data_IF_277943242175
#
_entry.id   IF_277943242175
#
_cell.length_a   1.000
_cell.length_b   1.000
_cell.length_c   1.000
_cell.angle_alpha   90.00
_cell.angle_beta   90.00
_cell.angle_gamma   90.00
#
_symmetry.space_group_name_H-M   'P 1'
#
loop_
_entity.id
_entity.type
_entity.pdbx_description
1 polymer ?
#
# COMPACT_ATOMS: atom_id res chain seq x y z
N UNK A 1 -56.32 -11.82 7.04
CA UNK A 1 -55.23 -10.82 8.02
C UNK A 1 -53.86 -11.97 8.00
N UNK A 2 -53.17 -11.41 6.75
CA UNK A 2 -51.83 -12.02 6.92
C UNK A 2 -50.84 -11.56 7.98
N UNK A 3 -50.49 -12.26 9.03
CA UNK A 3 -49.67 -12.53 10.07
C UNK A 3 -48.08 -12.34 9.12
N UNK A 4 -47.49 -10.57 9.16
CA UNK A 4 -46.23 -10.39 8.29
C UNK A 4 -45.48 -10.92 9.61
N UNK A 5 -44.48 -12.23 8.76
CA UNK A 5 -43.69 -13.11 9.67
C UNK A 5 -42.67 -12.14 9.35
N UNK A 6 -42.37 -11.30 10.45
CA UNK A 6 -40.97 -10.87 9.83
C UNK A 6 -39.81 -11.78 11.03
N UNK A 7 -39.18 -12.37 9.91
CA UNK A 7 -37.85 -13.52 10.61
C UNK A 7 -37.19 -12.62 11.29
N UNK A 8 -36.76 -12.71 12.62
CA UNK A 8 -36.25 -11.63 13.71
C UNK A 8 -34.19 -12.17 13.54
N UNK A 9 -33.94 -11.91 12.60
CA UNK A 9 -32.48 -11.56 12.66
C UNK A 9 -31.39 -10.96 13.32
N UNK A 10 -30.34 -11.56 14.08
CA UNK A 10 -29.58 -11.09 14.78
C UNK A 10 -28.27 -10.62 14.06
N UNK A 11 -27.86 -9.84 14.42
CA UNK A 11 -26.31 -9.04 13.81
C UNK A 11 -25.57 -9.50 14.96
N UNK A 12 -24.45 -9.76 14.91
CA UNK A 12 -23.62 -9.79 15.91
C UNK A 12 -22.24 -9.59 15.02
N UNK A 13 -21.36 -8.85 15.34
CA UNK A 13 -19.95 -8.43 15.21
C UNK A 13 -19.27 -8.80 16.19
N UNK A 14 -18.29 -10.19 15.75
CA UNK A 14 -17.20 -10.21 16.02
C UNK A 14 -16.11 -10.45 15.78
N UNK A 15 -15.00 -11.27 16.32
CA UNK A 15 -14.00 -11.94 15.82
C UNK A 15 -13.55 -12.67 15.27
N UNK A 16 -12.82 -12.65 13.62
CA UNK A 16 -12.60 -13.63 12.86
C UNK A 16 -12.08 -14.88 13.49
N UNK A 17 -12.53 -16.40 13.34
CA UNK A 17 -12.31 -17.40 13.98
C UNK A 17 -11.43 -18.29 12.56
N UNK A 18 -10.44 -18.31 12.41
CA UNK A 18 -9.64 -19.03 11.32
C UNK A 18 -10.18 -20.59 11.57
N UNK A 19 -10.41 -21.14 12.04
CA UNK A 19 -10.93 -22.58 12.62
C UNK A 19 -12.25 -22.68 11.33
N UNK A 20 -13.10 -21.97 11.31
CA UNK A 20 -14.69 -22.08 11.03
C UNK A 20 -15.12 -20.82 9.82
N UNK A 21 -14.58 -19.36 9.71
CA UNK A 21 -14.87 -18.79 9.06
C UNK A 21 -14.12 -18.66 7.99
N UNK A 22 -13.13 -19.01 7.66
CA UNK A 22 -12.05 -18.36 6.56
C UNK A 22 -12.92 -19.37 5.20
N UNK A 23 -13.65 -20.50 4.89
CA UNK A 23 -14.56 -20.51 3.81
C UNK A 23 -15.58 -19.56 3.52
N UNK A 24 -16.67 -19.08 4.45
CA UNK A 24 -17.78 -17.84 4.32
C UNK A 24 -17.19 -16.50 4.21
N UNK A 25 -16.03 -16.32 4.76
CA UNK A 25 -15.00 -14.71 4.51
C UNK A 25 -14.98 -14.67 2.87
N UNK A 26 -14.12 -15.97 2.22
CA UNK A 26 -13.99 -16.03 0.91
C UNK A 26 -14.99 -15.78 0.09
N UNK A 27 -16.08 -16.48 0.60
CA UNK A 27 -17.51 -16.86 0.05
C UNK A 27 -17.84 -15.22 -0.16
N UNK A 28 -17.75 -14.01 0.60
CA UNK A 28 -18.19 -12.41 1.15
C UNK A 28 -17.36 -11.91 0.27
N UNK A 29 -15.93 -11.78 -0.06
CA UNK A 29 -14.92 -11.62 -0.51
C UNK A 29 -15.31 -11.93 -2.36
N UNK A 30 -15.72 -12.61 -2.80
CA UNK A 30 -16.16 -13.27 -4.31
C UNK A 30 -17.33 -12.44 -4.36
N UNK A 31 -18.56 -12.29 -3.68
CA UNK A 31 -19.30 -12.02 -3.89
C UNK A 31 -19.90 -10.33 -3.97
N UNK A 32 -18.54 -9.72 -3.37
CA UNK A 32 -18.09 -8.24 -3.30
C UNK A 32 -17.63 -7.96 -4.85
N UNK A 33 -16.60 -8.15 -5.15
CA UNK A 33 -15.89 -8.18 -6.51
C UNK A 33 -16.77 -8.37 -7.55
N UNK A 34 -17.96 -8.84 -7.55
CA UNK A 34 -18.51 -8.34 -8.77
C UNK A 34 -19.38 -7.20 -8.69
N UNK A 35 -19.00 -6.74 -9.68
CA UNK A 35 -19.97 -5.25 -10.20
C UNK A 35 -20.89 -5.25 -10.33
N UNK A 36 -22.10 -4.55 -10.19
CA UNK A 36 -23.47 -4.75 -10.74
C UNK A 36 -23.69 -4.78 -12.15
N UNK A 37 -22.21 -4.89 -12.82
CA UNK A 37 -22.63 -4.31 -14.23
C UNK A 37 -21.94 -5.41 -15.28
N UNK A 38 -21.50 -6.41 -14.65
CA UNK A 38 -20.78 -7.61 -15.01
C UNK A 38 -19.35 -6.87 -16.39
N UNK A 39 -19.19 -5.67 -15.90
CA UNK A 39 -18.06 -5.26 -16.92
C UNK A 39 -16.72 -5.35 -16.22
N UNK A 40 -15.22 -4.80 -16.37
CA UNK A 40 -14.16 -4.99 -16.21
C UNK A 40 -14.11 -5.08 -14.42
N UNK A 41 -13.77 -6.23 -13.91
CA UNK A 41 -13.69 -6.40 -12.43
C UNK A 41 -12.02 -7.08 -12.46
N UNK A 42 -11.44 -6.51 -10.97
CA UNK A 42 -10.16 -6.86 -10.27
C UNK A 42 -10.67 -7.98 -9.28
N UNK A 43 -10.19 -9.36 -9.12
CA UNK A 43 -10.55 -10.27 -8.13
C UNK A 43 -9.16 -10.50 -7.34
N UNK A 44 -9.55 -10.84 -6.30
CA UNK A 44 -8.67 -10.96 -5.06
C UNK A 44 -8.50 -12.53 -4.82
N UNK A 45 -7.47 -12.89 -5.05
CA UNK A 45 -7.54 -14.28 -4.03
C UNK A 45 -6.49 -13.93 -3.22
N UNK A 46 -7.14 -14.72 -1.35
CA UNK A 46 -6.07 -14.42 -0.52
C UNK A 46 -5.51 -15.31 0.01
N UNK A 47 -5.50 -16.69 -0.86
CA UNK A 47 -4.31 -17.84 -1.23
C UNK A 47 -5.05 -18.60 0.05
N UNK A 48 -6.23 -18.39 0.81
CA UNK A 48 -6.30 -19.19 1.71
C UNK A 48 -6.33 -18.84 3.30
N UNK A 49 -5.86 -17.47 3.03
CA UNK A 49 -5.56 -16.47 4.20
C UNK A 49 -6.25 -15.28 4.38
N UNK A 50 -7.34 -14.77 4.77
CA UNK A 50 -8.47 -13.86 5.22
C UNK A 50 -7.56 -12.63 5.63
N UNK A 51 -6.45 -12.90 6.25
CA UNK A 51 -5.72 -11.48 7.54
C UNK A 51 -4.41 -11.57 6.89
N UNK A 52 -3.97 -12.14 5.63
CA UNK A 52 -2.79 -11.62 4.55
C UNK A 52 -2.61 -10.12 4.03
N UNK A 53 -3.37 -9.38 4.56
CA UNK A 53 -2.88 -8.17 4.52
C UNK A 53 -2.76 -7.07 5.29
N UNK A 54 -3.47 -7.34 6.35
CA UNK A 54 -3.04 -7.65 7.73
C UNK A 54 -2.30 -7.87 9.16
N UNK A 55 -1.73 -9.25 8.74
CA UNK A 55 -0.67 -10.02 9.30
C UNK A 55 0.59 -9.60 9.44
N UNK A 56 1.13 -9.03 9.01
CA UNK A 56 2.50 -8.30 8.85
C UNK A 56 2.39 -6.94 9.80
N UNK A 57 1.29 -6.37 10.36
CA UNK A 57 1.33 -5.21 10.94
C UNK A 57 1.99 -5.21 12.35
N UNK A 58 2.63 -4.52 13.31
CA UNK A 58 2.76 -4.39 14.48
C UNK A 58 1.44 -4.90 15.14
N UNK A 59 0.33 -4.85 15.11
CA UNK A 59 -1.15 -4.83 16.02
C UNK A 59 -2.27 -5.06 14.56
N UNK A 60 -3.01 -6.29 14.72
CA UNK A 60 -4.26 -6.27 13.29
C UNK A 60 -4.93 -6.87 14.24
N UNK A 61 -6.23 -6.61 13.75
CA UNK A 61 -7.56 -7.36 13.69
C UNK A 61 -8.28 -7.19 12.73
N UNK A 62 -9.35 -8.88 12.83
CA UNK A 62 -10.22 -9.16 11.30
C UNK A 62 -11.57 -9.02 12.19
N UNK A 63 -12.88 -8.43 12.07
CA UNK A 63 -13.71 -8.38 12.41
C UNK A 63 -14.90 -9.39 11.60
N UNK A 64 -15.94 -10.00 11.78
CA UNK A 64 -16.77 -9.98 10.44
C UNK A 64 -18.37 -9.87 11.46
N UNK A 65 -19.14 -9.85 10.75
CA UNK A 65 -20.77 -9.39 10.97
C UNK A 65 -21.49 -11.02 10.54
N UNK A 66 -21.69 -11.62 11.69
CA UNK A 66 -22.06 -12.87 11.77
C UNK A 66 -24.01 -12.54 11.89
N UNK A 67 -24.93 -12.68 10.87
CA UNK A 67 -26.16 -13.10 11.32
C UNK A 67 -26.64 -14.43 11.62
N UNK A 68 -27.75 -14.76 12.65
CA UNK A 68 -28.14 -15.65 13.41
C UNK A 68 -29.59 -15.70 13.21
N UNK A 69 -29.80 -16.59 12.51
CA UNK A 69 -31.36 -17.12 12.46
C UNK A 69 -31.99 -18.03 13.81
N UNK A 70 -33.27 -18.16 13.17
CA UNK A 70 -34.11 -18.98 14.05
C UNK A 70 -33.30 -20.68 14.11
N UNK A 71 -33.12 -21.01 13.13
CA UNK A 71 -32.57 -22.15 13.07
C UNK A 71 -30.91 -22.73 12.87
N UNK A 72 -30.41 -21.76 13.56
CA UNK A 72 -28.93 -21.58 13.76
C UNK A 72 -28.62 -21.68 12.08
N UNK A 73 -29.25 -21.21 11.70
CA UNK A 73 -28.31 -21.17 10.11
C UNK A 73 -27.51 -19.54 10.63
N UNK A 74 -26.18 -19.74 10.22
CA UNK A 74 -24.81 -18.59 10.90
C UNK A 74 -24.55 -18.04 9.20
N UNK A 75 -24.40 -16.87 8.97
CA UNK A 75 -23.86 -16.44 7.72
C UNK A 75 -23.46 -15.82 7.92
N UNK A 76 -21.76 -15.12 7.57
CA UNK A 76 -21.23 -13.92 7.02
C UNK A 76 -21.58 -13.30 6.27
N UNK A 77 -22.15 -11.84 6.39
CA UNK A 77 -22.55 -11.10 5.87
C UNK A 77 -21.65 -9.94 5.37
N UNK A 78 -20.16 -9.76 5.95
CA UNK A 78 -19.65 -8.48 5.86
C UNK A 78 -18.45 -8.79 6.84
N UNK A 79 -17.45 -8.12 6.54
CA UNK A 79 -16.28 -8.17 7.36
C UNK A 79 -15.06 -7.03 7.41
N UNK A 80 -14.56 -6.77 8.33
CA UNK A 80 -13.47 -5.47 8.44
C UNK A 80 -12.09 -5.99 8.53
N UNK A 81 -11.12 -5.61 8.21
CA UNK A 81 -9.56 -5.70 8.61
C UNK A 81 -9.45 -3.91 9.53
N UNK A 82 -8.40 -4.55 10.38
CA UNK A 82 -7.67 -3.37 10.83
C UNK A 82 -6.38 -3.84 11.41
N UNK A 83 -5.31 -2.49 11.02
CA UNK A 83 -3.93 -2.59 11.95
C UNK A 83 -3.80 -1.35 12.12
N UNK A 84 -2.73 -1.58 13.36
CA UNK A 84 -1.94 -0.58 13.83
C UNK A 84 -0.41 -0.14 14.32
N UNK A 85 0.14 1.13 13.58
CA UNK A 85 1.34 0.94 13.14
C UNK A 85 1.54 2.67 14.02
N UNK A 86 2.81 2.38 14.41
CA UNK A 86 3.89 3.88 14.66
C UNK A 86 4.38 4.57 14.03
N UNK A 87 4.10 5.34 13.29
CA UNK A 87 4.51 6.21 11.86
C UNK A 87 4.60 8.02 12.28
N UNK A 88 5.69 8.51 11.26
CA UNK A 88 5.91 9.74 11.13
C UNK A 88 4.81 10.63 10.85
N UNK A 89 4.12 11.90 11.59
CA UNK A 89 2.99 12.48 11.13
C UNK A 89 3.49 14.12 11.14
N UNK A 90 4.73 14.19 11.28
CA UNK A 90 5.03 15.67 11.26
C UNK A 90 6.92 15.27 12.05
N UNK A 91 7.01 16.90 11.96
CA UNK A 91 8.35 17.14 11.83
C UNK A 91 8.78 18.33 13.38
N UNK A 92 9.42 18.44 13.93
CA UNK A 92 10.12 19.08 15.25
C UNK A 92 11.22 19.72 15.30
N UNK A 93 11.86 20.76 15.05
CA UNK A 93 12.90 21.40 15.33
C UNK A 93 14.01 21.17 16.50
N UNK A 94 15.10 20.66 16.66
CA UNK A 94 15.82 20.14 17.76
C UNK A 94 15.93 21.74 18.59
N UNK A 95 15.55 20.96 19.58
CA UNK A 95 15.97 22.58 20.66
C UNK A 95 17.09 22.02 21.41
N UNK A 96 17.97 22.35 20.96
CA UNK A 96 19.82 22.25 21.53
C UNK A 96 19.95 23.20 22.00
N UNK A 97 19.42 24.11 23.47
CA UNK A 97 20.14 24.90 23.93
C UNK A 97 20.88 24.49 25.37
N UNK A 98 22.25 24.45 25.05
CA UNK A 98 23.50 25.31 26.14
C UNK A 98 24.60 24.42 26.17
N UNK A 99 25.44 23.79 25.28
CA UNK A 99 26.50 23.14 25.08
C UNK A 99 26.71 22.65 23.56
N UNK A 100 26.90 23.72 22.72
CA UNK A 100 27.64 23.00 21.44
C UNK A 100 28.84 23.94 20.67
N UNK A 101 29.82 23.74 20.56
CA UNK A 101 31.01 24.11 19.99
C UNK A 101 30.69 24.07 18.65
N UNK A 102 31.29 25.61 18.30
CA UNK A 102 30.90 26.43 16.55
C UNK A 102 30.65 25.67 15.54
N UNK A 103 30.91 24.08 15.55
CA UNK A 103 30.66 23.67 14.36
C UNK A 103 29.40 22.73 14.13
N UNK A 104 28.25 22.92 14.87
CA UNK A 104 27.03 21.66 14.25
C UNK A 104 25.85 23.16 14.67
N UNK A 105 25.60 24.08 13.48
CA UNK A 105 24.79 25.13 13.61
C UNK A 105 23.45 25.02 13.66
N UNK A 106 23.31 23.49 12.32
CA UNK A 106 21.76 23.32 11.94
C UNK A 106 20.97 22.56 12.92
N UNK A 107 19.80 23.14 12.93
CA UNK A 107 18.80 22.29 13.91
C UNK A 107 18.52 21.29 13.07
N UNK A 108 18.54 19.99 13.31
CA UNK A 108 18.05 18.59 12.70
C UNK A 108 16.81 18.12 13.07
N UNK A 109 15.89 18.26 11.42
CA UNK A 109 14.75 17.87 12.32
C UNK A 109 14.29 16.86 12.53
N UNK A 110 13.72 16.83 14.00
CA UNK A 110 13.47 15.14 14.28
C UNK A 110 11.73 14.70 14.36
N UNK A 111 11.47 13.75 13.75
CA UNK A 111 10.35 13.32 13.58
C UNK A 111 9.30 13.13 15.13
N UNK A 112 7.77 13.27 14.90
CA UNK A 112 6.69 13.38 15.03
C UNK A 112 6.24 12.28 15.50
N UNK A 113 5.88 11.42 16.35
CA UNK A 113 5.20 9.89 15.57
C UNK A 113 4.23 9.92 16.47
N UNK A 114 2.97 9.49 15.63
CA UNK A 114 2.13 8.88 16.03
C UNK A 114 1.29 7.23 15.99
N UNK A 115 0.67 6.75 16.99
CA UNK A 115 -0.10 5.83 16.92
C UNK A 115 -0.73 5.79 15.74
N UNK A 116 -1.16 5.15 14.58
CA UNK A 116 -1.96 5.55 13.39
C UNK A 116 -2.37 4.03 12.96
N UNK A 117 -3.79 4.27 13.27
CA UNK A 117 -4.24 2.64 12.42
C UNK A 117 -5.09 3.01 11.30
N UNK A 118 -4.80 1.79 10.58
CA UNK A 118 -5.55 2.01 9.03
C UNK A 118 -6.71 0.80 8.63
N UNK A 119 -7.84 1.41 7.91
CA UNK A 119 -8.98 0.28 7.53
C UNK A 119 -8.88 -0.40 6.51
N UNK A 120 -9.03 -2.13 6.33
CA UNK A 120 -8.69 -2.58 4.94
C UNK A 120 -9.97 -2.89 4.90
N UNK A 121 -10.29 -3.41 3.56
CA UNK A 121 -11.01 -4.58 2.84
C UNK A 121 -12.62 -4.51 3.93
N UNK A 122 -13.04 -3.35 4.22
CA UNK A 122 -14.55 -3.60 3.89
C UNK A 122 -15.36 -4.09 3.41
N UNK A 123 -15.99 -5.33 3.72
CA UNK A 123 -17.07 -5.25 2.63
C UNK A 123 -18.35 -5.58 3.05
N UNK A 124 -19.24 -5.79 2.52
CA UNK A 124 -20.61 -6.51 2.89
C UNK A 124 -21.44 -6.67 1.60
N UNK A 125 -21.85 -8.00 1.85
CA UNK A 125 -22.55 -8.79 1.08
C UNK A 125 -23.57 -7.44 0.22
N UNK A 126 -23.44 -7.65 -1.06
CA UNK A 126 -24.87 -6.92 -1.59
C UNK A 126 -26.08 -7.21 -1.26
N UNK A 127 -26.56 -8.15 -0.92
CA UNK A 127 -27.82 -8.51 -0.31
C UNK A 127 -28.14 -7.89 1.30
N UNK A 128 -27.28 -7.37 1.94
CA UNK A 128 -27.44 -7.08 2.83
C UNK A 128 -26.48 -5.53 3.21
N UNK A 129 -26.34 -5.27 2.16
CA UNK A 129 -25.62 -3.57 2.01
C UNK A 129 -27.02 -2.46 2.12
N UNK A 130 -26.60 -1.03 3.08
CA UNK A 130 -27.59 -0.35 3.52
C UNK A 130 -29.11 -0.57 4.69
N UNK A 131 -28.23 -1.81 5.48
CA UNK A 131 -28.92 -2.55 6.89
C UNK A 131 -28.08 -2.20 7.84
N UNK A 132 -27.48 -1.16 7.81
CA UNK A 132 -26.15 -0.60 8.66
C UNK A 132 -25.23 -1.59 9.10
N UNK A 133 -25.33 -2.38 8.90
CA UNK A 133 -23.73 -3.51 8.85
C UNK A 133 -22.60 -2.90 8.79
N UNK A 134 -22.09 -2.08 7.22
CA UNK A 134 -20.76 -1.14 7.39
C UNK A 134 -20.64 -0.49 8.01
N UNK A 135 -21.68 0.73 9.20
CA UNK A 135 -21.33 1.18 9.85
C UNK A 135 -20.81 0.65 11.29
N UNK A 136 -21.83 -0.39 11.51
CA UNK A 136 -21.02 -1.11 12.85
C UNK A 136 -19.77 -2.03 12.46
N UNK A 137 -19.55 -2.54 11.51
CA UNK A 137 -18.00 -3.11 11.90
C UNK A 137 -16.97 -1.96 11.82
N UNK A 138 -16.97 -0.36 11.08
CA UNK A 138 -16.01 0.87 11.87
C UNK A 138 -16.43 0.69 12.80
N UNK A 139 -17.76 0.76 13.38
CA UNK A 139 -17.36 1.61 14.92
C UNK A 139 -16.71 0.39 15.70
N UNK A 140 -16.82 -0.78 15.58
CA UNK A 140 -16.29 -1.71 16.81
C UNK A 140 -14.69 -1.86 15.94
N UNK A 141 -14.68 -1.25 15.01
CA UNK A 141 -12.58 -1.38 14.97
C UNK A 141 -12.40 -0.42 15.15
N UNK A 142 -13.15 0.41 15.35
CA UNK A 142 -12.59 2.12 15.75
C UNK A 142 -12.50 1.85 17.34
N UNK A 143 -13.19 1.23 17.88
CA UNK A 143 -13.06 0.76 19.63
C UNK A 143 -12.38 0.28 19.60
N UNK A 144 -11.87 -0.76 19.14
CA UNK A 144 -10.20 -1.60 19.36
C UNK A 144 -9.15 -0.69 19.11
N UNK A 145 -9.07 -0.17 18.20
CA UNK A 145 -8.13 0.98 17.48
C UNK A 145 -7.89 1.48 18.87
N UNK A 146 -9.27 2.63 19.81
CA UNK A 146 -8.83 3.57 20.39
C UNK A 146 -7.93 2.78 22.20
N UNK A 147 -8.62 1.52 22.19
CA UNK A 147 -8.36 0.58 22.96
C UNK A 147 -6.95 0.09 23.18
N UNK A 148 -6.39 0.28 21.35
CA UNK A 148 -5.03 0.18 21.85
C UNK A 148 -3.73 1.54 21.64
N UNK A 149 -4.52 2.53 21.90
CA UNK A 149 -3.90 3.62 21.85
C UNK A 149 -3.64 4.62 20.37
N UNK A 150 -4.35 4.23 19.24
CA UNK A 150 -4.61 4.70 18.16
C UNK A 150 -4.81 6.32 18.42
N UNK A 151 -4.08 7.08 17.98
CA UNK A 151 -4.54 8.81 18.15
C UNK A 151 -5.27 9.12 16.67
N UNK A 152 -5.03 8.38 15.63
CA UNK A 152 -5.82 8.48 13.84
C UNK A 152 -5.86 7.03 13.72
N UNK A 153 -6.79 6.79 12.91
CA UNK A 153 -7.12 5.89 11.43
C UNK A 153 -7.67 6.35 10.91
N UNK A 154 -6.92 6.38 9.41
CA UNK A 154 -7.34 6.06 8.01
C UNK A 154 -7.45 4.77 7.30
N UNK A 155 -7.84 5.33 5.94
CA UNK A 155 -8.56 4.59 4.93
C UNK A 155 -8.24 4.67 3.35
N UNK A 156 -8.76 3.74 2.64
CA UNK A 156 -8.52 4.30 1.40
C UNK A 156 -9.38 3.80 0.53
N UNK A 157 -10.07 4.84 -0.64
CA UNK A 157 -10.93 4.27 -1.15
C UNK A 157 -10.73 5.14 -2.76
N UNK A 158 -11.31 4.28 -3.48
CA UNK A 158 -11.40 5.23 -5.09
C UNK A 158 -12.62 6.25 -4.91
N UNK A 159 -11.93 7.72 -5.57
CA UNK A 159 -12.91 9.03 -5.50
C UNK A 159 -14.31 9.03 -6.08
N UNK A 160 -14.33 7.82 -7.02
CA UNK A 160 -15.54 7.54 -7.54
C UNK A 160 -16.93 5.97 -6.44
N UNK A 161 -15.94 5.95 -5.84
CA UNK A 161 -16.63 4.91 -4.75
C UNK A 161 -18.06 6.07 -3.81
N UNK A 162 -18.96 6.23 -3.78
CA UNK A 162 -19.46 7.19 -3.40
C UNK A 162 -20.02 6.55 -2.27
N UNK A 163 -20.13 4.85 -2.30
CA UNK A 163 -20.87 4.39 -1.07
C UNK A 163 -19.80 4.46 -0.15
N UNK A 164 -18.41 3.94 -0.08
CA UNK A 164 -17.60 4.00 0.72
C UNK A 164 -17.24 5.23 1.38
N UNK A 165 -17.32 6.62 0.31
CA UNK A 165 -17.36 7.95 0.54
C UNK A 165 -17.89 8.39 1.28
N UNK A 166 -19.42 8.29 1.95
CA UNK A 166 -20.47 8.64 2.20
C UNK A 166 -20.78 8.01 3.60
N UNK A 167 -19.80 6.59 3.85
CA UNK A 167 -19.76 5.98 4.48
C UNK A 167 -19.02 6.49 5.67
N UNK A 168 -17.79 6.87 5.31
CA UNK A 168 -16.44 6.83 6.15
C UNK A 168 -16.64 8.81 6.21
N UNK A 169 -17.22 9.42 5.35
CA UNK A 169 -16.69 10.71 5.25
C UNK A 169 -18.25 11.49 6.25
N UNK A 170 -19.56 11.16 5.57
CA UNK A 170 -20.66 11.70 6.82
C UNK A 170 -21.17 10.76 7.66
N UNK A 171 -21.01 9.14 7.59
CA UNK A 171 -21.48 8.76 8.95
C UNK A 171 -20.45 8.24 10.06
N UNK A 172 -19.20 7.88 9.68
CA UNK A 172 -18.10 7.98 10.32
C UNK A 172 -17.28 9.12 11.07
N UNK A 173 -17.72 10.23 10.13
CA UNK A 173 -16.63 11.28 10.68
C UNK A 173 -15.14 11.49 11.02
N UNK A 174 -14.86 10.90 9.60
CA UNK A 174 -13.69 10.82 8.39
C UNK A 174 -13.73 12.24 7.48
N UNK A 175 -12.39 12.89 7.47
CA UNK A 175 -12.14 13.84 6.57
C UNK A 175 -11.33 13.49 5.32
N UNK A 176 -11.41 13.91 3.99
CA UNK A 176 -10.13 13.71 3.07
C UNK A 176 -9.05 14.51 3.34
N UNK A 177 -7.97 13.55 3.05
CA UNK A 177 -6.64 14.05 3.72
C UNK A 177 -5.79 13.85 2.66
N UNK A 178 -5.52 12.51 1.80
CA UNK A 178 -4.53 12.61 0.65
C UNK A 178 -5.16 12.24 -0.70
N UNK A 179 -4.59 12.31 -1.58
CA UNK A 179 -4.81 11.75 -2.70
C UNK A 179 -3.32 10.95 -3.98
N UNK A 180 -3.19 10.32 -3.61
CA UNK A 180 -1.96 9.54 -4.07
C UNK A 180 -2.49 8.53 -5.31
N UNK A 181 -1.50 8.83 -5.96
CA UNK A 181 -1.59 8.40 -7.47
C UNK A 181 -1.50 6.82 -7.21
N UNK A 182 -2.02 5.42 -7.41
CA UNK A 182 -1.34 4.77 -7.95
C UNK A 182 -1.22 3.80 -9.57
N UNK A 183 0.34 3.65 -9.50
CA UNK A 183 1.18 3.66 -11.11
C UNK A 183 1.29 2.35 -10.94
N UNK A 184 0.50 1.41 -12.12
CA UNK A 184 0.77 -0.34 -12.23
C UNK A 184 1.45 -0.52 -13.73
N UNK A 185 2.55 -1.00 -13.33
CA UNK A 185 3.57 -1.15 -14.85
C UNK A 185 3.12 -2.58 -15.22
N UNK A 186 2.61 -3.26 -16.18
CA UNK A 186 3.03 -4.68 -17.06
C UNK A 186 3.94 -4.70 -16.45
N UNK A 187 4.28 -6.10 -16.26
CA UNK A 187 5.52 -7.46 -16.64
C UNK A 187 5.34 -8.01 -17.79
N UNK A 188 6.38 -7.30 -18.76
CA UNK A 188 6.35 -7.69 -20.22
C UNK A 188 7.34 -9.11 -20.24
N UNK A 189 6.82 -9.48 -21.56
CA UNK A 189 7.40 -11.21 -21.65
C UNK A 189 9.02 -10.94 -21.73
N UNK A 190 9.58 -9.82 -22.75
CA UNK A 190 11.00 -9.50 -22.81
C UNK A 190 11.35 -9.20 -21.14
N UNK A 191 12.74 -8.95 -21.50
CA UNK A 191 13.48 -8.30 -20.07
C UNK A 191 13.58 -6.92 -20.62
N UNK A 192 13.02 -6.04 -20.07
CA UNK A 192 13.84 -4.43 -20.07
C UNK A 192 15.31 -4.29 -20.08
N UNK A 193 16.07 -3.80 -20.48
CA UNK A 193 17.16 -3.69 -20.89
C UNK A 193 17.24 -1.76 -19.87
N UNK A 194 18.27 -2.25 -18.78
CA UNK A 194 18.62 -1.16 -18.13
C UNK A 194 19.88 -0.42 -18.94
N UNK A 195 19.71 0.70 -18.17
CA UNK A 195 21.07 1.48 -18.83
C UNK A 195 21.92 1.46 -18.51
N UNK A 196 23.31 1.42 -18.79
CA UNK A 196 24.36 1.22 -18.63
C UNK A 196 25.19 2.27 -18.28
N UNK A 197 24.81 3.29 -18.07
CA UNK A 197 25.52 4.52 -17.11
C UNK A 197 24.85 4.36 -15.97
N UNK A 198 23.89 3.54 -15.45
CA UNK A 198 23.62 3.49 -13.99
C UNK A 198 23.98 1.83 -13.76
N UNK A 199 24.72 1.89 -12.40
CA UNK A 199 24.86 0.93 -11.47
C UNK A 199 23.99 0.52 -10.08
N UNK A 200 22.97 -0.32 -10.68
CA UNK A 200 22.09 -0.77 -9.37
C UNK A 200 22.78 -1.82 -8.25
N UNK A 201 22.64 -0.72 -6.75
CA UNK A 201 23.44 -1.66 -5.62
C UNK A 201 22.12 -2.43 -4.91
N UNK A 202 22.56 -3.49 -4.59
CA UNK A 202 21.66 -4.22 -3.35
C UNK A 202 22.56 -4.08 -2.14
N UNK A 203 21.49 -3.38 -1.65
CA UNK A 203 21.97 -3.08 -0.42
C UNK A 203 21.93 -4.00 1.23
N UNK A 204 22.70 -4.15 1.92
CA UNK A 204 22.44 -4.66 3.37
C UNK A 204 21.29 -4.09 4.12
N UNK A 205 20.15 -5.44 4.52
CA UNK A 205 19.68 -4.94 5.70
C UNK A 205 19.46 -3.56 6.71
N UNK A 206 21.00 -3.93 7.07
CA UNK A 206 21.16 -2.37 8.03
C UNK A 206 21.63 -1.66 7.02
N UNK A 207 22.50 -1.75 6.09
CA UNK A 207 22.38 -0.09 5.07
C UNK A 207 21.05 0.11 5.30
N UNK A 208 20.36 -0.72 4.50
CA UNK A 208 18.51 -0.28 3.97
C UNK A 208 18.24 0.42 5.11
N UNK A 209 18.35 0.14 6.41
CA UNK A 209 17.52 0.90 7.19
C UNK A 209 18.25 2.16 7.93
N UNK A 210 20.02 1.95 7.68
CA UNK A 210 20.61 3.29 8.11
C UNK A 210 20.13 4.61 7.64
N UNK A 211 20.03 4.20 5.60
CA UNK A 211 19.97 4.87 5.00
C UNK A 211 18.27 5.67 4.98
N UNK A 212 17.52 4.84 5.04
CA UNK A 212 15.99 4.93 5.44
C UNK A 212 15.44 6.17 6.45
N UNK A 213 15.99 5.58 7.55
CA UNK A 213 15.89 6.61 9.25
C UNK A 213 16.46 7.64 8.78
N UNK A 214 17.80 8.05 7.77
CA UNK A 214 18.47 9.07 7.76
C UNK A 214 17.61 9.81 6.41
N UNK A 215 17.05 9.18 5.90
CA UNK A 215 16.36 10.03 4.37
C UNK A 215 15.31 10.17 4.96
N UNK A 216 13.92 9.24 5.30
CA UNK A 216 13.01 9.62 5.44
C UNK A 216 12.04 9.47 6.85
N UNK A 217 12.85 9.80 8.26
CA UNK A 217 12.69 9.90 9.35
C UNK A 217 11.11 10.41 9.40
N UNK A 218 11.73 12.02 8.79
CA UNK A 218 10.47 12.66 8.99
C UNK A 218 9.29 13.47 7.59
N UNK A 219 9.40 11.82 6.68
CA UNK A 219 8.38 11.78 5.74
C UNK A 219 7.16 11.29 6.56
N UNK A 220 5.94 11.75 5.80
CA UNK A 220 4.74 11.27 6.16
C UNK A 220 4.49 10.00 6.21
N UNK A 221 3.64 9.12 7.03
CA UNK A 221 3.46 7.59 7.09
C UNK A 221 4.72 6.78 7.36
N UNK A 222 6.04 7.17 7.23
CA UNK A 222 6.81 6.34 7.21
C UNK A 222 7.18 5.70 8.76
N UNK A 223 6.97 4.57 8.97
CA UNK A 223 6.79 3.20 9.86
C UNK A 223 8.39 3.63 10.81
N UNK A 224 8.00 4.04 12.12
CA UNK A 224 9.19 4.21 13.07
C UNK A 224 9.66 2.77 13.33
N UNK A 225 9.67 1.54 13.06
CA UNK A 225 9.67 -0.05 12.98
C UNK A 225 10.28 -0.25 11.64
N UNK A 226 10.68 0.61 10.83
CA UNK A 226 11.15 0.55 9.31
C UNK A 226 12.35 -0.76 8.97
N UNK A 227 12.73 -1.00 9.74
CA UNK A 227 14.00 -2.39 10.36
C UNK A 227 13.03 -3.38 10.37
N UNK A 228 11.66 -4.17 10.99
CA UNK A 228 10.56 -4.99 10.68
C UNK A 228 10.06 -4.86 9.34
N UNK A 229 9.92 -3.75 9.09
CA UNK A 229 9.77 -3.54 7.36
C UNK A 229 10.23 -4.49 6.27
N UNK A 230 11.73 -3.88 6.51
CA UNK A 230 12.87 -4.22 5.47
C UNK A 230 13.70 -5.41 5.86
N UNK A 231 13.78 -6.52 7.37
CA UNK A 231 13.89 -7.65 7.37
C UNK A 231 13.02 -8.90 7.14
N UNK A 232 11.57 -7.79 6.84
CA UNK A 232 10.25 -9.32 6.46
C UNK A 232 10.70 -9.93 5.15
N UNK A 233 9.96 -11.29 5.44
CA UNK A 233 11.18 -12.26 4.77
C UNK A 233 10.04 -11.66 2.72
N UNK A 234 9.12 -10.69 2.86
CA UNK A 234 8.41 -10.65 1.44
C UNK A 234 8.85 -9.11 1.49
N UNK A 235 10.14 -8.50 1.88
CA UNK A 235 10.88 -7.69 1.45
C UNK A 235 11.83 -8.00 0.22
N UNK A 236 11.89 -8.21 -1.05
CA UNK A 236 13.23 -8.71 -1.74
C UNK A 236 14.21 -7.87 -1.86
N UNK A 237 14.10 -6.79 -1.30
CA UNK A 237 15.80 -5.89 -0.97
C UNK A 237 15.24 -4.89 -1.27
N UNK A 238 16.24 -4.03 -1.00
CA UNK A 238 16.38 -2.28 -0.84
C UNK A 238 17.67 -2.48 -1.84
N UNK A 239 16.97 -1.32 -3.39
CA UNK A 239 18.16 -1.26 -3.95
C UNK A 239 18.08 -0.14 -4.60
N UNK A 240 19.92 0.85 -4.50
CA UNK A 240 20.20 2.09 -4.76
C UNK A 240 20.73 2.38 -6.38
N UNK A 241 20.04 3.13 -7.05
CA UNK A 241 21.24 3.45 -8.23
C UNK A 241 21.80 4.65 -8.42
N UNK A 242 23.01 4.66 -8.56
CA UNK A 242 23.98 5.32 -8.73
C UNK A 242 24.96 5.78 -10.05
N UNK A 243 25.53 6.92 -10.05
CA UNK A 243 26.06 6.59 -11.55
C UNK A 243 27.42 5.84 -11.64
N UNK A 244 27.40 5.01 -12.93
CA UNK A 244 28.02 3.87 -13.08
C UNK A 244 29.83 3.99 -13.06
N UNK A 245 30.30 3.35 -12.37
CA UNK A 245 31.50 3.59 -11.20
C UNK A 245 31.79 4.41 -9.91
N UNK A 246 30.67 5.18 -9.67
CA UNK A 246 30.77 5.95 -8.54
C UNK A 246 30.67 5.14 -7.20
N UNK A 247 29.97 4.10 -6.96
CA UNK A 247 29.71 2.87 -5.71
C UNK A 247 29.57 1.92 -6.45
N UNK A 248 30.11 0.52 -5.54
CA UNK A 248 29.56 -0.31 -5.91
C UNK A 248 29.63 -1.00 -4.60
N UNK A 249 28.71 -2.22 -4.13
CA UNK A 249 28.51 -2.73 -3.57
C UNK A 249 29.88 -3.37 -2.35
N UNK A 250 30.93 -3.68 -2.83
CA UNK A 250 32.14 -3.82 -2.42
C UNK A 250 32.76 -2.62 -1.43
N UNK A 251 32.36 -1.21 -2.17
CA UNK A 251 32.67 -0.21 -2.05
C UNK A 251 32.28 1.02 -1.64
N UNK A 252 31.27 0.37 -0.94
CA UNK A 252 29.90 0.97 -0.33
C UNK A 252 29.92 1.46 1.12
N UNK A 253 30.38 2.81 1.37
CA UNK A 253 31.17 3.94 2.19
C UNK A 253 30.08 3.92 3.49
N UNK A 254 29.09 3.13 3.67
CA UNK A 254 28.02 3.44 4.79
C UNK A 254 26.90 4.74 4.63
N UNK A 255 25.44 4.38 4.96
CA UNK A 255 24.57 5.52 4.61
C UNK A 255 24.79 6.70 5.22
N UNK A 256 25.52 6.88 6.47
CA UNK A 256 26.43 8.05 6.64
C UNK A 256 27.15 9.15 5.81
N UNK A 257 28.52 7.86 5.69
CA UNK A 257 29.35 8.74 4.18
C UNK A 257 28.17 8.81 2.79
N UNK A 258 27.52 8.55 2.46
CA UNK A 258 27.27 8.61 1.36
C UNK A 258 26.09 9.98 1.01
N UNK A 259 25.27 9.83 2.13
CA UNK A 259 24.46 11.05 2.30
C UNK A 259 24.82 11.91 2.75
N UNK A 260 26.30 12.31 3.26
CA UNK A 260 27.20 13.74 3.57
C UNK A 260 27.64 13.71 2.15
N UNK A 261 28.16 13.04 1.42
CA UNK A 261 28.85 13.42 -0.22
C UNK A 261 28.34 12.58 -1.00
N UNK A 262 26.93 12.42 -1.22
CA UNK A 262 26.35 11.50 -2.44
C UNK A 262 26.53 12.39 -4.02
N UNK A 263 26.40 11.06 -4.82
CA UNK A 263 27.23 11.39 -5.82
C UNK A 263 26.03 12.25 -6.71
N UNK A 264 26.26 13.39 -7.83
CA UNK A 264 25.29 14.22 -8.02
C UNK A 264 23.70 14.00 -8.43
N UNK A 265 23.21 12.67 -8.93
CA UNK A 265 22.31 12.19 -8.90
C UNK A 265 22.34 10.69 -8.48
N UNK A 266 21.21 10.28 -7.55
CA UNK A 266 21.19 8.61 -7.05
C UNK A 266 19.45 8.54 -6.36
N UNK A 267 19.22 7.17 -6.94
CA UNK A 267 17.54 6.68 -6.14
C UNK A 267 17.61 5.77 -5.65
N UNK A 268 16.92 5.47 -4.62
CA UNK A 268 16.64 3.94 -4.12
C UNK A 268 15.01 3.86 -3.81
N UNK A 269 15.06 2.44 -3.77
CA UNK A 269 13.75 1.94 -3.32
C UNK A 269 14.07 0.92 -2.82
N UNK A 270 12.88 0.03 -1.90
CA UNK A 270 12.43 -1.49 -2.10
C UNK A 270 11.34 -2.01 -2.86
N UNK A 271 11.69 -3.34 -3.01
CA UNK A 271 10.69 -4.16 -3.11
C UNK A 271 9.64 -5.52 -2.62
N UNK A 272 8.78 -5.36 -2.62
CA UNK A 272 8.03 -6.33 -1.86
C UNK A 272 7.18 -7.33 -2.39
N UNK A 273 7.14 -8.45 -2.44
CA UNK A 273 6.49 -9.47 -2.87
C UNK A 273 4.79 -10.01 -2.60
N UNK A 274 4.19 -9.19 -2.63
CA UNK A 274 3.00 -9.41 -2.65
C UNK A 274 2.10 -10.27 -3.22
N UNK A 275 2.69 -11.38 -4.04
CA UNK A 275 2.40 -12.37 -4.59
C UNK A 275 2.18 -13.84 -3.73
N UNK A 276 3.08 -13.63 -2.85
CA UNK A 276 2.88 -15.31 -1.86
C UNK A 276 1.76 -14.51 -0.61
N UNK A 277 0.92 -13.05 -0.76
CA UNK A 277 0.02 -12.74 -0.33
C UNK A 277 -1.23 -13.15 0.05
N UNK A 278 -1.31 -12.24 -1.59
CA UNK A 278 -2.74 -12.44 -2.44
C UNK A 278 -1.98 -12.51 -4.05
N UNK A 279 -3.31 -12.82 -4.84
CA UNK A 279 -2.95 -12.90 -6.38
C UNK A 279 -4.63 -12.08 -6.76
N UNK A 280 -4.01 -11.45 -7.82
CA UNK A 280 -4.68 -10.95 -9.03
C UNK A 280 -5.82 -11.75 -10.17
N UNK A 281 -6.93 -11.11 -10.79
CA UNK A 281 -7.41 -12.04 -11.75
C UNK A 281 -8.14 -10.90 -12.34
N UNK A 282 -7.99 -10.50 -13.73
CA UNK A 282 -9.37 -9.35 -14.25
C UNK A 282 -10.08 -10.24 -14.65
N UNK A 283 -11.43 -10.06 -14.60
CA UNK A 283 -12.63 -10.23 -14.95
C UNK A 283 -13.41 -9.44 -16.07
N UNK A 284 -14.55 -9.75 -17.12
CA UNK A 284 -15.16 -9.20 -18.10
C UNK A 284 -14.90 -8.74 -19.21
N UNK A 285 -13.37 -9.07 -18.95
CA UNK A 285 -12.98 -9.02 -20.61
C UNK A 285 -13.71 -9.52 -21.84
N UNK A 286 -13.96 -8.99 -23.03
CA UNK A 286 -14.31 -9.96 -24.42
C UNK A 286 -13.33 -10.92 -25.02
N UNK A 287 -13.44 -11.95 -25.74
CA UNK A 287 -12.17 -13.27 -25.96
C UNK A 287 -11.85 -12.39 -27.09
N UNK A 288 -12.38 -11.34 -27.57
CA UNK A 288 -11.73 -11.02 -28.80
C UNK A 288 -10.21 -9.92 -27.90
N UNK A 289 -11.23 -8.87 -26.82
CA UNK A 289 -9.43 -8.41 -26.52
C UNK A 289 -8.74 -9.01 -26.02
N UNK A 290 -8.94 -10.67 -24.92
CA UNK A 290 -8.45 -11.79 -24.81
C UNK A 290 -7.39 -12.36 -25.68
N UNK A 291 -8.01 -12.53 -26.76
CA UNK A 291 -7.02 -13.02 -27.87
C UNK A 291 -5.74 -11.76 -28.30
N UNK A 292 -6.34 -10.64 -28.95
CA UNK A 292 -5.14 -9.92 -28.83
C UNK A 292 -4.14 -9.14 -28.07
N UNK A 293 -4.47 -9.38 -26.36
CA UNK A 293 -3.78 -9.12 -25.40
C UNK A 293 -2.72 -10.15 -25.29
N UNK A 294 -2.88 -11.70 -25.97
CA UNK A 294 -2.34 -13.02 -25.92
C UNK A 294 -1.31 -12.77 -27.52
N UNK A 295 -1.63 -12.00 -28.62
CA UNK A 295 -0.87 -11.96 -29.59
C UNK A 295 0.09 -11.02 -29.47
N UNK A 296 -0.08 -9.78 -28.63
CA UNK A 296 0.93 -8.99 -27.96
C UNK A 296 1.90 -10.05 -27.59
N UNK A 297 1.49 -10.64 -26.48
CA UNK A 297 2.32 -11.31 -25.63
C UNK A 297 3.80 -12.35 -26.45
N UNK A 298 2.78 -12.86 -27.62
CA UNK A 298 3.48 -14.34 -28.60
C UNK A 298 4.60 -13.07 -29.34
N UNK A 299 3.64 -12.10 -29.97
CA UNK A 299 4.92 -11.01 -30.87
C UNK A 299 6.10 -10.82 -29.25
N UNK A 300 5.82 -10.17 -28.95
CA UNK A 300 7.27 -9.54 -27.78
C UNK A 300 8.05 -10.71 -27.36
N UNK A 301 7.46 -12.30 -26.79
CA UNK A 301 8.30 -13.45 -27.03
C UNK A 301 9.06 -13.74 -28.08
N UNK A 302 8.68 -13.80 -29.24
CA UNK A 302 9.40 -14.02 -30.43
C UNK A 302 10.56 -13.04 -30.96
N UNK A 303 10.11 -11.59 -30.71
CA UNK A 303 11.11 -10.69 -30.76
C UNK A 303 11.10 -9.85 -29.82
N UNK A 304 11.93 -10.38 -28.77
CA UNK A 304 12.29 -9.56 -27.50
C UNK A 304 13.85 -8.28 -27.97
N UNK A 305 14.40 -8.31 -28.70
CA UNK A 305 15.01 -7.25 -28.98
C UNK A 305 14.06 -6.01 -29.44
N UNK A 306 12.90 -6.10 -30.14
CA UNK A 306 12.36 -5.13 -30.25
C UNK A 306 11.65 -4.30 -28.83
N UNK A 307 11.91 -4.59 -28.10
CA UNK A 307 11.29 -3.94 -25.90
C UNK A 307 10.00 -3.46 -26.66
N UNK A 308 8.73 -4.05 -27.25
CA UNK A 308 7.88 -3.75 -27.57
C UNK A 308 6.68 -4.17 -26.11
N UNK A 309 5.91 -3.01 -25.76
CA UNK A 309 4.77 -3.09 -24.98
C UNK A 309 3.76 -4.43 -24.86
N UNK A 310 3.83 -5.50 -23.84
CA UNK A 310 3.44 -6.24 -24.07
C UNK A 310 2.34 -6.44 -23.50
N UNK A 311 0.76 -6.89 -23.05
CA UNK A 311 -0.20 -6.93 -22.20
C UNK A 311 -0.07 -8.19 -21.26
N UNK A 312 0.22 -8.65 -20.17
CA UNK A 312 0.55 -9.55 -19.39
C UNK A 312 -0.51 -10.74 -19.54
N UNK A 313 -0.27 -12.00 -18.82
CA UNK A 313 -1.42 -13.01 -19.11
C UNK A 313 -2.20 -12.54 -17.56
N UNK A 314 -3.05 -11.42 -17.25
CA UNK A 314 -3.81 -10.51 -16.35
C UNK A 314 -5.06 -11.67 -16.55
N UNK A 315 -5.54 -12.18 -17.11
CA UNK A 315 -6.69 -13.01 -17.28
C UNK A 315 -6.36 -14.68 -16.61
N UNK A 316 -5.89 -14.60 -15.64
CA UNK A 316 -5.64 -15.63 -14.93
C UNK A 316 -5.09 -15.55 -13.66
N UNK A 317 -4.95 -15.74 -12.47
CA UNK A 317 -4.28 -15.46 -11.38
C UNK A 317 -2.82 -15.20 -11.52
N UNK A 318 -2.31 -13.88 -11.25
CA UNK A 318 -1.05 -13.49 -11.12
C UNK A 318 -0.70 -12.30 -9.88
N UNK A 319 0.63 -12.61 -9.97
CA UNK A 319 1.01 -12.09 -8.55
C UNK A 319 1.38 -10.59 -9.18
N UNK A 320 2.06 -10.18 -7.57
CA UNK A 320 2.20 -8.37 -8.07
C UNK A 320 3.59 -8.46 -7.26
N UNK A 321 4.30 -7.39 -7.86
CA UNK A 321 5.72 -6.84 -6.53
C UNK A 321 5.47 -5.42 -6.26
N UNK A 322 5.21 -4.63 -5.17
CA UNK A 322 4.93 -3.37 -4.68
C UNK A 322 6.58 -2.39 -4.49
N UNK A 323 6.33 -1.33 -4.91
CA UNK A 323 7.75 -0.75 -5.15
C UNK A 323 7.38 0.58 -4.14
N UNK A 324 7.96 0.06 -3.06
CA UNK A 324 8.28 1.02 -1.79
C UNK A 324 9.53 2.07 -0.90
N UNK A 325 9.55 2.93 -0.18
CA UNK A 325 10.69 3.41 0.02
C UNK A 325 11.52 4.52 -0.97
N UNK A 326 10.70 4.83 -2.01
CA UNK A 326 10.75 5.67 -3.20
C UNK A 326 11.58 6.82 -2.75
N UNK A 327 13.33 7.25 -2.92
CA UNK A 327 13.36 8.12 -2.67
C UNK A 327 14.54 8.93 -3.75
N UNK A 328 15.46 10.14 -3.98
CA UNK A 328 16.48 9.85 -4.73
C UNK A 328 16.69 11.53 -4.98
N UNK A 329 18.22 12.20 -5.33
CA UNK A 329 18.20 13.69 -5.74
C UNK A 329 19.15 13.51 -6.61
N UNK A 330 18.94 14.55 -7.41
CA UNK A 330 20.18 15.24 -8.22
C UNK A 330 19.06 15.48 -9.81
N UNK A 331 19.65 15.94 -10.54
CA UNK A 331 18.90 16.23 -11.94
C UNK A 331 18.61 15.14 -12.74
N UNK A 332 18.98 13.89 -12.68
CA UNK A 332 18.95 12.59 -13.11
C UNK A 332 18.21 11.84 -12.68
N UNK A 333 17.78 12.01 -10.64
CA UNK A 333 16.93 11.25 -10.04
C UNK A 333 16.28 10.37 -10.68
N UNK A 334 14.93 11.06 -11.16
CA UNK A 334 13.85 10.56 -11.97
C UNK A 334 14.40 9.45 -13.18
N UNK A 335 15.56 9.27 -14.13
CA UNK A 335 16.16 8.56 -14.64
C UNK A 335 16.70 7.19 -14.29
N UNK A 336 17.35 7.40 -12.74
CA UNK A 336 17.63 6.75 -11.94
C UNK A 336 16.66 5.88 -11.36
N UNK A 337 15.86 6.08 -11.08
CA UNK A 337 13.98 5.39 -10.55
C UNK A 337 13.78 4.67 -11.74
N UNK A 338 13.84 5.35 -13.17
CA UNK A 338 13.33 4.13 -14.35
C UNK A 338 14.30 3.01 -14.46
N UNK A 339 15.63 3.27 -13.62
CA UNK A 339 16.76 2.01 -13.85
C UNK A 339 16.13 1.27 -12.70
N UNK A 340 15.91 1.83 -11.45
CA UNK A 340 15.29 0.68 -10.23
C UNK A 340 13.93 -0.12 -10.79
N UNK A 341 13.37 0.61 -11.51
CA UNK A 341 11.96 0.38 -12.02
C UNK A 341 12.40 -0.77 -12.92
N UNK A 342 13.07 -0.41 -13.89
CA UNK A 342 13.17 -1.57 -14.36
C UNK A 342 13.98 -2.90 -14.31
N UNK A 343 14.79 -2.63 -13.13
CA UNK A 343 15.36 -4.10 -12.07
C UNK A 343 14.38 -4.60 -11.52
N UNK A 344 13.13 -3.72 -10.93
CA UNK A 344 12.21 -4.52 -10.19
C UNK A 344 11.05 -5.30 -10.93
N UNK A 345 11.25 -4.71 -12.33
CA UNK A 345 9.95 -5.45 -13.40
C UNK A 345 11.03 -6.98 -13.51
N UNK A 346 12.71 -6.93 -14.11
CA UNK A 346 13.11 -7.57 -14.53
C UNK A 346 12.91 -8.99 -13.24
N UNK A 347 13.51 -8.75 -12.12
CA UNK A 347 12.75 -9.44 -10.67
C UNK A 347 11.41 -9.72 -10.63
N UNK A 348 10.32 -9.25 -11.21
CA UNK A 348 8.91 -9.38 -11.27
C UNK A 348 8.58 -10.77 -12.55
N UNK A 349 9.46 -10.26 -13.59
CA UNK A 349 9.17 -11.90 -14.40
C UNK A 349 10.02 -13.14 -14.19
N UNK A 350 10.95 -12.45 -13.82
CA UNK A 350 11.62 -14.03 -12.61
C UNK A 350 10.88 -14.92 -11.90
N UNK A 351 10.07 -14.01 -11.18
CA UNK A 351 8.97 -14.52 -10.09
C UNK A 351 7.60 -14.77 -10.57
N UNK A 352 7.64 -14.21 -11.84
CA UNK A 352 5.99 -14.83 -12.16
C UNK A 352 4.95 -13.84 -12.12
N UNK A 353 5.33 -12.69 -11.90
CA UNK A 353 4.34 -11.42 -11.68
C UNK A 353 3.75 -11.44 -12.73
N UNK A 354 2.49 -10.34 -12.70
CA UNK A 354 2.00 -9.99 -14.00
C UNK A 354 1.95 -8.17 -14.06
N UNK A 355 2.23 -7.88 -12.87
CA UNK A 355 2.90 -6.37 -12.65
C UNK A 355 3.60 -6.14 -11.49
N UNK A 356 4.27 -4.80 -11.94
CA UNK A 356 4.76 -3.86 -10.74
C UNK A 356 3.99 -3.10 -10.01
N UNK A 357 3.69 -3.01 -9.24
CA UNK A 357 2.92 -1.75 -9.03
C UNK A 357 3.50 -0.86 -7.55
N UNK A 358 3.06 0.74 -7.50
CA UNK A 358 3.55 1.76 -6.82
C UNK A 358 2.21 2.59 -6.13
N UNK A 359 2.52 3.03 -5.02
CA UNK A 359 1.50 4.48 -4.58
C UNK A 359 2.43 5.43 -4.59
N UNK A 360 2.24 6.61 -5.04
CA UNK A 360 3.24 8.03 -4.52
C UNK A 360 2.58 9.29 -4.52
N UNK A 361 2.42 9.96 -3.79
CA UNK A 361 1.95 11.29 -3.80
C UNK A 361 1.88 11.96 -4.99
N UNK A 362 0.89 12.48 -5.13
CA UNK A 362 0.18 13.06 -6.40
C UNK A 362 1.66 14.25 -6.45
N UNK A 363 2.10 14.61 -5.98
CA UNK A 363 2.74 15.56 -5.92
C UNK A 363 4.50 14.89 -5.80
N UNK A 364 4.60 13.82 -5.90
CA UNK A 364 5.80 12.98 -6.29
C UNK A 364 6.98 12.84 -7.45
N UNK A 365 8.00 14.15 -6.92
CA UNK A 365 8.79 14.60 -8.53
C UNK A 365 9.50 13.45 -9.27
N UNK A 366 9.89 12.26 -8.19
CA UNK A 366 10.49 11.02 -9.04
C UNK A 366 9.10 10.46 -9.84
N UNK A 367 7.70 10.60 -9.13
CA UNK A 367 6.97 10.15 -10.40
C UNK A 367 7.11 10.14 -11.91
N UNK A 368 7.87 11.24 -12.16
CA UNK A 368 8.13 11.47 -14.04
C UNK A 368 8.85 10.31 -14.42
N UNK A 369 10.05 9.20 -13.21
CA UNK A 369 10.89 8.63 -12.98
C UNK A 369 10.27 6.96 -13.44
N UNK A 370 8.80 6.71 -13.56
CA UNK A 370 7.47 5.52 -13.03
C UNK A 370 7.15 5.15 -14.32
N UNK A 371 7.83 3.69 -14.95
CA UNK A 371 6.90 3.52 -15.99
C UNK A 371 5.40 3.15 -16.02
N UNK A 372 4.61 3.51 -15.95
CA UNK A 372 3.59 2.60 -15.91
C UNK A 372 2.03 3.05 -16.85
N UNK A 373 1.25 2.20 -16.86
CA UNK A 373 0.06 2.04 -17.93
C UNK A 373 -1.21 2.85 -17.30
N UNK A 374 -1.69 4.44 -17.98
CA UNK A 374 -2.23 4.47 -17.70
C UNK A 374 -3.76 4.05 -17.47
N UNK A 375 -4.24 3.28 -18.15
CA UNK A 375 -4.83 2.34 -18.13
C UNK A 375 -5.64 1.33 -16.94
N UNK A 376 -4.22 1.24 -16.14
CA UNK A 376 -3.98 0.50 -14.95
C UNK A 376 -3.88 1.12 -14.00
N UNK A 377 -3.45 2.38 -14.16
CA UNK A 377 -3.05 2.97 -12.88
C UNK A 377 -4.96 3.71 -12.55
N UNK A 378 -4.53 4.28 -10.92
CA UNK A 378 -5.37 5.20 -10.21
C UNK A 378 -5.21 6.44 -10.40
N UNK A 379 -5.45 7.40 -10.63
CA UNK A 379 -4.84 8.99 -10.82
C UNK A 379 -5.04 9.78 -9.72
N UNK A 380 -5.67 8.88 -9.13
CA UNK A 380 -6.15 10.13 -7.29
C UNK A 380 -6.85 9.06 -6.75
N UNK A 381 -6.13 8.34 -5.73
CA UNK A 381 -6.58 7.25 -4.73
C UNK A 381 -6.85 8.10 -3.21
N UNK A 382 -8.46 8.12 -3.03
CA UNK A 382 -8.63 9.00 -1.85
C UNK A 382 -8.74 8.29 -0.58
N UNK A 383 -7.37 9.04 0.12
CA UNK A 383 -7.29 8.34 1.51
C UNK A 383 -7.80 9.82 2.04
N UNK A 384 -8.96 8.40 3.32
CA UNK A 384 -10.05 9.36 4.49
C UNK A 384 -9.00 9.88 5.93
N UNK A 385 -8.85 10.43 6.73
CA UNK A 385 -8.22 10.43 7.85
C UNK A 385 -9.61 10.82 9.25
N UNK A 386 -9.53 10.16 10.36
CA UNK A 386 -10.35 10.68 11.53
C UNK A 386 -9.27 10.57 12.47
N UNK A 387 -9.36 11.65 13.71
CA UNK A 387 -8.69 11.77 14.92
C UNK A 387 -10.19 10.98 16.00
N UNK A 388 -8.95 9.66 16.79
CA UNK A 388 -9.70 8.58 17.59
C UNK A 388 -10.09 9.69 18.79
N UNK A 389 -8.66 10.76 19.63
CA UNK A 389 -8.79 10.65 20.73
C UNK A 389 -9.35 12.07 20.70
N UNK A 390 -9.95 11.82 22.01
CA UNK A 390 -10.92 12.88 22.39
C UNK A 390 -9.80 14.24 22.98
N UNK A 391 -8.72 13.81 23.80
CA UNK A 391 -8.37 15.17 24.90
C UNK A 391 -7.69 16.33 23.59
N UNK A 392 -8.18 17.74 23.65
CA UNK A 392 -6.97 18.62 23.00
C UNK A 392 -5.92 18.37 23.53
N UNK A 393 -4.99 17.86 22.99
CA UNK A 393 -3.60 18.78 23.42
C UNK A 393 -2.96 18.79 21.46
N UNK A 394 -2.51 20.60 21.15
CA UNK A 394 -2.19 20.55 20.02
C UNK A 394 -0.57 20.46 20.40
N UNK A 395 0.00 19.44 20.36
CA UNK A 395 1.34 18.80 20.15
C UNK A 395 1.94 19.58 19.40
N UNK A 396 3.21 18.96 19.13
CA UNK A 396 4.02 19.84 18.17
C UNK A 396 3.69 19.88 16.68
N UNK A 397 2.89 19.00 16.26
CA UNK A 397 2.18 19.49 14.61
C UNK A 397 1.04 19.98 14.77
N UNK A 398 -0.14 20.08 15.93
CA UNK A 398 -1.36 20.10 15.71
C UNK A 398 -2.11 18.92 15.12
N UNK A 399 -3.47 19.14 14.77
CA UNK A 399 -4.33 18.31 14.23
C UNK A 399 -3.81 17.61 12.96
N UNK A 400 -3.16 16.48 13.14
CA UNK A 400 -2.86 16.12 11.49
C UNK A 400 -4.10 15.85 10.59
N UNK A 401 -4.97 15.63 10.82
CA UNK A 401 -5.77 15.70 10.34
C UNK A 401 -6.17 16.63 8.84
N UNK A 402 -5.88 17.92 9.67
CA UNK A 402 -5.75 19.33 8.91
C UNK A 402 -4.47 19.83 8.27
N UNK A 403 -3.55 19.11 8.26
CA UNK A 403 -1.84 18.93 7.94
C UNK A 403 -2.15 19.29 6.00
N UNK A 404 -1.54 20.32 5.80
CA UNK A 404 -1.15 20.17 3.92
C UNK A 404 -0.42 18.94 3.40
N UNK A 405 -0.85 18.37 2.16
CA UNK A 405 0.07 17.51 1.53
C UNK A 405 1.59 17.51 1.56
N UNK A 406 2.51 16.93 2.17
CA UNK A 406 3.52 17.17 1.38
C UNK A 406 3.64 16.53 0.25
N UNK A 407 5.57 16.75 -0.31
CA UNK A 407 5.94 16.60 -1.69
C UNK A 407 5.93 14.97 -1.60
N UNK A 408 5.83 14.24 -0.75
CA UNK A 408 6.64 12.41 -0.39
C UNK A 408 5.55 12.01 0.66
N UNK A 409 5.11 10.98 0.36
CA UNK A 409 4.75 10.20 1.33
C UNK A 409 4.89 8.55 1.70
N UNK A 410 5.39 8.18 2.74
CA UNK A 410 5.37 6.64 2.41
C UNK A 410 4.30 5.56 2.57
N UNK A 411 4.03 4.68 1.71
CA UNK A 411 3.43 3.66 1.91
C UNK A 411 3.73 2.24 2.47
N UNK A 412 3.42 1.89 3.43
CA UNK A 412 3.97 0.57 4.40
C UNK A 412 3.57 -0.09 3.47
N UNK A 413 3.71 -1.22 2.86
CA UNK A 413 4.01 -2.39 1.90
C UNK A 413 3.30 -3.50 2.45
N UNK A 414 3.55 -3.79 3.90
CA UNK A 414 2.66 -4.25 4.66
C UNK A 414 0.86 -4.31 4.82
N UNK A 415 0.37 -2.92 4.37
CA UNK A 415 -0.70 -3.01 4.26
C UNK A 415 -1.82 -3.05 2.53
N UNK A 416 -0.51 -3.32 1.59
CA UNK A 416 -1.19 -3.51 0.22
C UNK A 416 -1.63 -5.36 0.36
#
# INVERSE_FOLDING_TARGET
MGEDNRRVFSLVVREFDPSKDCEMVQNVERRCEVGPSGGLSIFTDLLGDPICRVRHSPAYLMLVAELVGEEKDKEIVGMIRGCIKTVACGKKLSRNGKNVTADDVTPKPLPVYTKLAYILGLRVSPSHRRMGIGLKLVQRVEEWFRENGAEYSYMATENDNQASVNLFVDKCGYTKFRTPTILVNPVYAHRVKLSSRVTVIHLSPSDSEALYRRRFATTEFFPRDIDSVLSNRLSLGTFLAVPRGSVTAETWPGADHFLADPPESWAVLSIWNSKDVFTLEVKGVSLVKRMLAKTTRLVDRAFPWMQLPSVPDIFRPFGVHFLYGLGGEGPLAAKFVKALCGHAHNLAKERGCGVVATEVSSREPLRLGIPHWKSLSCAEDLWCIKRLGEDYSDGSVGDWTKSLPGMSIFVDPREI
#
